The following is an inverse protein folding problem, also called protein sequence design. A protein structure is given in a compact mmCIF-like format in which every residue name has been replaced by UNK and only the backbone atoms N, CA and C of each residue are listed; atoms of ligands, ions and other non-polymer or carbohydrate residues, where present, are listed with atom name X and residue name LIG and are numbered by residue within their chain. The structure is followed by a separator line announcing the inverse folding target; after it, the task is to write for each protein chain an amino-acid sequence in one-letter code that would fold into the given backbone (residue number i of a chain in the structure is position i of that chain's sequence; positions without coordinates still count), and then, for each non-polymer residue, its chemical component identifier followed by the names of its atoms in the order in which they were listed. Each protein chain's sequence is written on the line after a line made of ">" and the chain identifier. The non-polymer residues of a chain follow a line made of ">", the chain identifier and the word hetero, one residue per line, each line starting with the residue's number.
data_IF_992237853565
#
_entry.id   IF_992237853565
#
_cell.length_a   1.000
_cell.length_b   1.000
_cell.length_c   1.000
_cell.angle_alpha   90.00
_cell.angle_beta   90.00
_cell.angle_gamma   90.00
#
_symmetry.space_group_name_H-M   'P 1'
#
loop_
_entity.id
_entity.type
_entity.pdbx_description
1 polymer ?
#
# COMPACT_ATOMS: atom_id res chain seq x y z
N UNK A 1 -7.19 -13.61 9.81
CA UNK A 1 -6.54 -13.23 8.31
C UNK A 1 -6.75 -13.88 7.34
N UNK A 2 -7.32 -13.81 6.04
CA UNK A 2 -7.70 -14.16 4.93
C UNK A 2 -6.48 -14.27 4.25
N UNK A 3 -6.39 -14.95 2.95
CA UNK A 3 -5.42 -15.44 2.08
C UNK A 3 -4.61 -13.83 1.44
N UNK A 4 -5.58 -12.81 1.35
CA UNK A 4 -5.39 -11.52 0.34
C UNK A 4 -4.07 -11.49 1.56
N UNK A 5 -5.02 -11.17 2.85
CA UNK A 5 -4.14 -10.51 4.05
C UNK A 5 -2.36 -10.72 4.10
N UNK A 6 -3.01 -12.46 4.51
CA UNK A 6 -1.11 -13.00 3.87
C UNK A 6 -0.63 -12.65 3.13
N UNK A 7 -0.76 -12.72 2.20
CA UNK A 7 -0.03 -12.90 0.87
C UNK A 7 0.85 -11.13 0.63
N UNK A 8 0.02 -10.27 1.15
CA UNK A 8 0.45 -8.93 1.46
C UNK A 8 1.37 -8.43 2.47
N UNK A 9 0.84 -9.13 3.58
CA UNK A 9 1.98 -9.05 4.68
C UNK A 9 3.22 -9.75 4.55
N UNK A 10 3.40 -11.21 3.73
CA UNK A 10 4.51 -11.50 3.36
C UNK A 10 5.35 -11.33 2.12
N UNK A 11 4.49 -10.24 2.03
CA UNK A 11 5.58 -9.19 0.80
C UNK A 11 5.13 -10.24 -0.45
N UNK A 12 4.52 -11.18 -0.93
CA UNK A 12 3.80 -11.68 -2.08
C UNK A 12 3.10 -11.50 -2.54
N UNK A 13 3.87 -11.12 -4.70
CA UNK A 13 2.78 -10.71 -5.13
C UNK A 13 1.12 -11.22 -5.35
N UNK A 14 0.05 -10.66 -5.37
CA UNK A 14 -0.96 -11.42 -5.22
C UNK A 14 -1.27 -12.54 -6.65
N UNK A 15 -0.32 -11.57 -7.59
CA UNK A 15 -0.58 -12.65 -9.31
C UNK A 15 0.00 -14.11 -9.38
N UNK A 16 0.69 -14.37 -8.24
CA UNK A 16 1.26 -15.55 -7.76
C UNK A 16 -0.04 -16.80 -7.40
N UNK A 17 -0.82 -15.81 -6.65
CA UNK A 17 -2.26 -17.00 -6.50
C UNK A 17 -2.80 -17.80 -8.14
N UNK A 18 -2.53 -16.84 -9.31
CA UNK A 18 -3.33 -17.55 -10.38
C UNK A 18 -2.54 -18.22 -10.93
N UNK A 19 -1.27 -18.79 -10.51
CA UNK A 19 -0.12 -19.51 -11.21
C UNK A 19 -0.51 -20.84 -11.36
N UNK A 20 -0.66 -21.94 -12.24
CA UNK A 20 -1.42 -23.23 -11.99
C UNK A 20 -0.54 -23.94 -11.36
N UNK A 21 0.62 -24.12 -10.90
CA UNK A 21 0.90 -24.85 -10.21
C UNK A 21 0.61 -24.67 -8.69
N UNK A 22 0.65 -23.16 -8.37
CA UNK A 22 0.26 -22.68 -6.80
C UNK A 22 -1.03 -23.20 -6.87
N UNK A 23 -2.18 -22.98 -7.69
CA UNK A 23 -3.34 -23.53 -7.80
C UNK A 23 -3.69 -25.12 -7.63
N UNK A 24 -3.22 -25.90 -7.78
CA UNK A 24 -2.74 -27.81 -8.12
C UNK A 24 -2.89 -27.33 -6.89
N UNK A 25 -1.14 -26.57 -6.43
CA UNK A 25 -0.94 -27.43 -4.81
C UNK A 25 -1.70 -27.09 -3.77
N UNK A 26 -2.22 -25.94 -4.02
CA UNK A 26 -3.27 -25.01 -2.56
C UNK A 26 -4.74 -26.09 -3.09
N UNK A 27 -4.99 -26.85 -4.24
CA UNK A 27 -6.11 -28.12 -4.36
C UNK A 27 -5.96 -29.26 -3.80
N UNK A 28 -4.80 -29.52 -3.52
CA UNK A 28 -4.36 -30.64 -3.69
C UNK A 28 -4.04 -30.65 -1.78
N UNK A 29 -3.75 -29.75 -1.07
CA UNK A 29 -3.10 -29.42 0.46
C UNK A 29 -3.79 -28.60 1.02
N UNK A 30 -4.71 -27.51 0.35
CA UNK A 30 -5.20 -26.56 1.30
C UNK A 30 -6.96 -26.82 1.20
N UNK A 31 -7.79 -27.43 2.35
CA UNK A 31 -8.79 -27.62 2.34
C UNK A 31 -9.68 -26.40 2.45
N UNK A 32 -10.54 -26.47 1.00
CA UNK A 32 -11.20 -25.41 0.57
C UNK A 32 -10.88 -24.04 -0.28
N UNK A 33 -9.27 -24.29 -0.88
CA UNK A 33 -8.94 -23.69 -1.65
C UNK A 33 -9.68 -23.44 -3.17
N UNK A 34 -10.75 -24.19 -3.51
CA UNK A 34 -11.04 -24.62 -4.92
C UNK A 34 -12.03 -23.03 -5.23
N UNK A 35 -12.93 -22.43 -4.12
CA UNK A 35 -13.55 -21.78 -4.41
C UNK A 35 -12.83 -20.03 -4.27
N UNK A 36 -11.42 -20.08 -4.10
CA UNK A 36 -10.19 -18.99 -4.28
C UNK A 36 -10.35 -18.34 -5.64
N UNK A 37 -11.06 -17.36 -5.15
CA UNK A 37 -10.95 -16.63 -6.48
C UNK A 37 -9.84 -15.82 -7.58
N UNK A 38 -9.80 -15.32 -8.51
CA UNK A 38 -8.83 -14.81 -9.00
C UNK A 38 -7.96 -13.78 -8.45
N UNK A 39 -6.58 -13.68 -8.96
CA UNK A 39 -6.42 -12.29 -8.40
C UNK A 39 -7.01 -11.03 -8.59
N UNK A 40 -6.71 -11.09 -9.72
CA UNK A 40 -7.73 -9.51 -10.23
C UNK A 40 -8.99 -9.83 -9.14
N UNK A 41 -10.03 -10.43 -9.19
CA UNK A 41 -10.79 -10.00 -8.26
C UNK A 41 -10.04 -10.19 -6.46
N UNK A 42 -9.21 -10.81 -6.02
CA UNK A 42 -9.03 -10.08 -4.76
C UNK A 42 -8.55 -9.12 -4.61
N UNK A 43 -7.71 -8.74 -5.71
CA UNK A 43 -7.18 -7.15 -6.27
C UNK A 43 -8.36 -6.21 -6.17
N UNK A 44 -9.65 -6.35 -6.62
CA UNK A 44 -10.66 -5.35 -6.42
C UNK A 44 -11.01 -5.11 -5.36
N UNK A 45 -11.35 -6.29 -4.25
CA UNK A 45 -12.62 -6.66 -3.40
C UNK A 45 -11.85 -6.78 -2.62
N UNK A 46 -10.44 -7.61 -2.07
CA UNK A 46 -9.68 -7.54 -0.86
C UNK A 46 -8.64 -6.74 -0.45
N UNK A 47 -8.05 -6.41 -1.38
CA UNK A 47 -7.03 -5.45 -1.31
C UNK A 47 -7.33 -4.12 -0.75
N UNK A 48 -8.57 -3.65 -1.32
CA UNK A 48 -8.75 -2.40 -0.60
C UNK A 48 -9.43 -2.32 0.69
N UNK A 49 -9.76 -3.47 1.05
CA UNK A 49 -10.44 -3.74 2.63
C UNK A 49 -9.08 -3.76 3.41
N UNK A 50 -7.80 -4.36 2.87
CA UNK A 50 -6.68 -4.17 3.91
C UNK A 50 -5.95 -3.07 3.76
N UNK A 51 -6.09 -2.30 2.64
CA UNK A 51 -5.80 -0.80 2.80
C UNK A 51 -6.57 -0.37 3.56
N UNK A 52 -7.86 -0.11 3.52
CA UNK A 52 -8.49 0.38 4.74
C UNK A 52 -8.20 0.74 6.26
N UNK A 53 -7.89 -1.31 6.50
CA UNK A 53 -7.19 -1.23 7.85
C UNK A 53 -6.03 -0.90 8.30
N UNK A 54 -5.26 -0.88 7.49
CA UNK A 54 -3.98 -0.09 7.18
C UNK A 54 -3.82 1.18 7.37
N UNK A 55 -4.99 2.19 6.62
CA UNK A 55 -5.01 3.35 7.24
C UNK A 55 -5.13 3.52 8.15
N UNK A 56 -6.64 2.95 8.83
CA UNK A 56 -6.60 3.35 10.68
C UNK A 56 -5.54 3.26 11.25
N UNK A 57 -5.13 1.82 10.99
CA UNK A 57 -3.35 1.48 12.07
C UNK A 57 -2.46 3.00 12.04
N UNK A 58 -2.33 3.02 10.81
CA UNK A 58 -1.64 4.74 10.28
C UNK A 58 -1.79 6.09 11.31
N UNK A 59 -3.31 6.13 11.70
CA UNK A 59 -3.81 7.04 11.72
C UNK A 59 -4.07 6.99 13.31
N UNK A 60 -3.81 5.37 13.86
CA UNK A 60 -4.23 5.13 15.27
C UNK A 60 -2.61 5.56 16.07
N UNK A 61 -1.68 5.01 14.89
CA UNK A 61 0.01 4.90 15.11
C UNK A 61 0.18 6.90 15.78
N UNK A 62 -0.22 7.30 14.44
CA UNK A 62 0.14 8.95 14.60
C UNK A 62 -0.89 9.78 15.66
N UNK A 63 -2.08 9.33 16.36
CA UNK A 63 -2.99 10.08 16.72
C UNK A 63 -2.35 10.75 18.57
N UNK A 64 -2.30 11.71 18.13
CA UNK A 64 -1.92 12.83 19.40
C UNK A 64 -0.12 13.20 19.49
N UNK A 65 0.12 12.92 18.42
CA UNK A 65 1.78 12.76 18.12
C UNK A 65 2.08 14.46 17.08
N UNK A 66 3.10 14.52 17.40
CA UNK A 66 3.59 15.74 16.47
C UNK A 66 4.01 15.07 14.87
N UNK A 67 3.45 15.24 14.06
CA UNK A 67 3.80 14.72 12.50
C UNK A 67 4.25 15.02 11.78
N UNK A 68 5.51 14.65 10.98
CA UNK A 68 6.50 15.28 9.91
C UNK A 68 5.94 14.82 8.51
N UNK A 69 5.59 15.82 7.80
CA UNK A 69 5.44 15.11 5.84
C UNK A 69 6.64 15.22 5.16
N UNK A 70 6.48 14.04 4.75
CA UNK A 70 8.06 13.86 3.89
C UNK A 70 7.46 14.15 2.48
N UNK A 71 7.99 14.54 1.87
CA UNK A 71 7.79 14.58 0.19
C UNK A 71 8.59 14.34 -0.55
N UNK A 72 8.73 13.12 -1.50
CA UNK A 72 9.47 13.08 -2.52
C UNK A 72 8.74 13.22 -3.66
N UNK A 73 9.58 13.81 -5.09
CA UNK A 73 9.55 13.79 -6.09
C UNK A 73 10.28 12.73 -6.76
N UNK A 74 10.22 12.02 -7.88
CA UNK A 74 11.18 11.48 -8.76
C UNK A 74 10.32 11.19 -10.46
N UNK A 75 10.83 11.05 -11.26
CA UNK A 75 10.66 10.29 -12.64
C UNK A 75 10.94 8.89 -12.72
N UNK A 76 9.71 8.25 -13.18
CA UNK A 76 9.91 6.69 -13.23
C UNK A 76 10.23 6.65 -14.78
N UNK A 77 10.71 5.80 -15.49
CA UNK A 77 11.65 5.02 -16.63
C UNK A 77 10.65 5.45 -17.76
N UNK A 78 9.20 6.16 -17.65
CA UNK A 78 8.13 6.31 -18.75
C UNK A 78 8.27 7.87 -19.32
N UNK A 79 8.97 8.56 -18.12
CA UNK A 79 9.26 9.99 -17.88
C UNK A 79 7.58 10.78 -16.99
N UNK A 80 7.25 9.43 -16.54
CA UNK A 80 5.97 10.21 -15.42
C UNK A 80 6.78 10.97 -14.06
N UNK A 81 6.18 11.63 -13.70
CA UNK A 81 6.31 12.30 -12.43
C UNK A 81 5.70 11.61 -11.56
N UNK A 82 6.68 10.79 -10.60
CA UNK A 82 5.48 10.09 -9.42
C UNK A 82 6.06 11.01 -7.97
N UNK A 83 5.46 11.77 -7.27
CA UNK A 83 5.51 12.06 -5.69
C UNK A 83 4.95 11.35 -4.85
N UNK A 84 5.38 11.02 -3.79
CA UNK A 84 5.33 10.05 -2.98
C UNK A 84 5.13 11.06 -1.78
N UNK A 85 4.15 10.95 -0.32
CA UNK A 85 3.59 11.70 0.12
C UNK A 85 4.18 10.83 1.53
N UNK A 86 4.75 10.62 2.69
CA UNK A 86 5.21 9.63 3.73
C UNK A 86 5.46 10.69 4.96
N UNK A 87 4.31 10.20 6.17
CA UNK A 87 4.03 10.47 7.56
C UNK A 87 4.71 9.70 8.41
N UNK A 88 5.76 10.29 9.50
CA UNK A 88 6.99 10.36 10.59
C UNK A 88 6.25 11.14 12.03
N UNK A 89 6.78 10.07 13.27
CA UNK A 89 6.88 11.25 13.99
C UNK A 89 8.04 11.57 14.25
N UNK A 90 7.77 13.34 14.79
CA UNK A 90 9.03 14.01 15.57
C UNK A 90 9.32 13.97 16.55
N UNK A 91 8.65 12.72 17.55
CA UNK A 91 9.31 12.09 18.69
C UNK A 91 10.83 11.98 18.00
N UNK A 92 11.57 12.09 19.83
CA UNK A 92 12.91 11.58 19.46
C UNK A 92 13.43 10.90 20.00
N UNK A 93 13.02 9.26 19.88
CA UNK A 93 13.54 8.06 19.50
C UNK A 93 14.13 7.71 18.48
N UNK A 94 14.89 6.80 18.72
CA UNK A 94 15.58 6.05 17.40
C UNK A 94 14.62 5.31 16.63
N UNK A 95 15.02 5.17 15.19
CA UNK A 95 14.31 4.97 13.97
C UNK A 95 13.11 5.06 14.12
N UNK A 96 12.42 6.44 13.34
CA UNK A 96 11.00 6.56 13.20
C UNK A 96 10.64 5.69 11.93
N UNK A 97 9.60 5.00 12.80
CA UNK A 97 8.56 4.21 11.73
C UNK A 97 7.85 5.63 10.61
N UNK A 98 8.64 5.21 9.16
CA UNK A 98 7.80 6.19 7.99
C UNK A 98 6.69 5.18 7.42
N UNK A 99 5.58 6.02 7.46
CA UNK A 99 4.21 5.29 6.65
C UNK A 99 3.89 6.38 5.41
N UNK A 100 4.14 5.26 4.33
CA UNK A 100 3.34 5.73 2.95
C UNK A 100 1.46 6.35 3.07
N UNK A 101 1.71 7.71 3.07
CA UNK A 101 0.37 8.42 2.89
C UNK A 101 -0.13 7.97 1.54
N UNK A 102 0.49 8.30 0.35
CA UNK A 102 0.05 8.27 -0.92
C UNK A 102 1.49 8.19 -1.62
N UNK A 103 1.19 7.74 -3.28
CA UNK A 103 1.92 7.58 -4.00
C UNK A 103 1.22 7.62 -5.51
N UNK A 104 1.25 9.02 -5.90
CA UNK A 104 0.80 9.30 -7.17
C UNK A 104 1.38 9.94 -8.58
N UNK A 105 0.84 9.39 -9.44
CA UNK A 105 1.46 10.70 -10.97
C UNK A 105 0.77 11.62 -11.04
N UNK A 106 1.58 12.65 -10.82
CA UNK A 106 1.85 13.70 -10.95
C UNK A 106 1.50 14.52 -12.63
N UNK A 107 0.35 15.36 -13.14
CA UNK A 107 0.63 15.83 -14.05
C UNK A 107 2.05 16.74 -14.37
N UNK A 108 2.14 17.75 -13.66
CA UNK A 108 3.38 18.62 -13.86
C UNK A 108 4.21 18.15 -12.71
N UNK A 109 5.32 18.22 -12.16
CA UNK A 109 5.98 19.01 -11.40
C UNK A 109 6.44 19.86 -10.94
N UNK A 110 5.50 20.70 -10.22
CA UNK A 110 5.69 22.11 -9.62
C UNK A 110 5.07 22.50 -8.19
N UNK A 111 5.00 23.48 -7.77
CA UNK A 111 4.61 23.77 -6.24
C UNK A 111 3.05 23.98 -6.45
N UNK A 112 2.49 24.57 -7.48
CA UNK A 112 0.79 24.04 -7.52
C UNK A 112 0.27 22.95 -6.78
N UNK A 113 1.08 21.65 -8.17
CA UNK A 113 0.62 20.46 -8.31
C UNK A 113 1.06 19.56 -7.04
N UNK A 114 2.19 19.78 -6.43
CA UNK A 114 2.59 19.10 -5.40
C UNK A 114 1.73 19.29 -4.56
N UNK A 115 1.72 20.56 -4.05
CA UNK A 115 0.66 21.46 -2.70
C UNK A 115 -0.50 20.87 -2.74
N UNK A 116 -1.27 20.55 -4.08
CA UNK A 116 -2.72 20.09 -4.29
C UNK A 116 -2.53 18.95 -3.77
N UNK A 117 -1.64 18.15 -4.19
CA UNK A 117 -1.52 16.36 -3.57
C UNK A 117 -1.10 16.13 -2.01
N UNK A 118 -0.69 17.34 -1.44
CA UNK A 118 -0.16 17.34 -0.24
C UNK A 118 -1.66 17.79 0.94
N UNK A 119 -2.32 18.51 0.18
CA UNK A 119 -3.37 18.49 1.07
C UNK A 119 -4.85 17.77 0.89
N UNK A 120 -4.72 17.19 -0.49
CA UNK A 120 -5.77 15.80 -0.85
C UNK A 120 -5.29 14.68 0.65
N UNK A 121 -3.98 14.52 0.70
CA UNK A 121 -3.85 13.60 1.41
C UNK A 121 -4.02 13.85 2.94
N UNK A 122 -3.68 14.87 3.41
CA UNK A 122 -4.28 15.10 5.09
C UNK A 122 -5.80 15.46 5.09
#
# INVERSE_FOLDING_TARGET
>A
MDTTEMFIKANIPIEKLDNPGVRSWMGNYIKGSGDLPSASWLRREYVPKCGALAKENIKDSLANKSVAIFCGETTDRSGNYVFAIMFGTLEGKSSQQLYLGSCSFLQTANATTTSQAIMETI
#
